data_IF_896931692394
#
_entry.id   IF_896931692394
#
_cell.length_a   1.000
_cell.length_b   1.000
_cell.length_c   1.000
_cell.angle_alpha   90.00
_cell.angle_beta   90.00
_cell.angle_gamma   90.00
#
_symmetry.space_group_name_H-M   'P 1'
#
loop_
_entity.id
_entity.type
_entity.pdbx_description
1 polymer ?
#
# COMPACT_ATOMS: atom_id res chain seq x y z
N UNK A 1 -0.33 -33.51 -2.83
CA UNK A 1 -1.04 -33.01 -1.93
C UNK A 1 -0.62 -31.49 -1.74
N UNK A 2 -0.87 -30.49 -1.56
CA UNK A 2 -0.89 -28.97 -0.75
C UNK A 2 -0.41 -29.13 0.63
N UNK A 3 0.65 -28.57 0.75
CA UNK A 3 1.21 -28.27 2.66
C UNK A 3 -0.03 -27.79 2.76
N UNK A 4 -0.65 -26.56 2.42
CA UNK A 4 -1.48 -25.47 2.82
C UNK A 4 -2.96 -24.83 1.93
N UNK A 5 -3.68 -25.88 1.85
CA UNK A 5 -4.45 -26.02 0.76
C UNK A 5 -5.37 -24.51 0.92
N UNK A 6 -5.98 -24.03 2.15
CA UNK A 6 -6.51 -22.65 2.31
C UNK A 6 -5.69 -21.54 1.62
N UNK A 7 -4.57 -21.76 1.72
CA UNK A 7 -3.75 -20.43 0.99
C UNK A 7 -3.54 -20.64 0.07
N UNK A 8 -3.15 -21.77 -0.58
CA UNK A 8 -3.44 -22.00 -1.95
C UNK A 8 -4.89 -21.94 -2.39
N UNK A 9 -5.94 -21.59 -2.45
CA UNK A 9 -7.08 -21.51 -2.49
C UNK A 9 -7.26 -19.85 -2.76
N UNK A 10 -6.17 -18.83 -1.84
CA UNK A 10 -6.23 -17.80 -2.07
C UNK A 10 -5.73 -17.40 -3.53
N UNK A 11 -4.69 -17.60 -3.33
CA UNK A 11 -3.54 -17.76 -4.74
C UNK A 11 -4.03 -17.87 -5.88
N UNK A 12 -4.51 -19.23 -5.91
CA UNK A 12 -5.51 -19.79 -6.95
C UNK A 12 -6.56 -18.94 -7.32
N UNK A 13 -7.39 -18.11 -6.97
CA UNK A 13 -8.33 -17.19 -7.13
C UNK A 13 -7.86 -16.12 -8.24
N UNK A 14 -6.64 -15.63 -7.97
CA UNK A 14 -6.03 -14.79 -8.81
C UNK A 14 -5.08 -14.92 -9.89
N UNK A 15 -4.28 -16.13 -10.10
CA UNK A 15 -4.31 -17.35 -10.99
C UNK A 15 -4.77 -17.26 -12.05
N UNK A 16 -6.44 -17.77 -11.23
CA UNK A 16 -7.25 -18.14 -12.40
C UNK A 16 -8.04 -17.27 -13.12
N UNK A 17 -7.97 -15.71 -12.50
CA UNK A 17 -8.55 -14.58 -13.24
C UNK A 17 -8.59 -14.06 -14.63
N UNK A 18 -7.78 -15.24 -15.44
CA UNK A 18 -6.92 -14.56 -16.76
C UNK A 18 -6.60 -13.75 -17.04
N UNK A 19 -5.68 -12.67 -15.74
CA UNK A 19 -4.86 -12.06 -16.13
C UNK A 19 -3.37 -12.32 -15.61
N UNK A 20 -2.23 -11.70 -16.40
CA UNK A 20 -1.06 -11.99 -15.85
C UNK A 20 -0.96 -12.46 -14.45
N UNK A 21 -0.45 -13.12 -14.14
CA UNK A 21 -0.41 -13.32 -12.20
C UNK A 21 1.52 -13.57 -12.38
N UNK A 22 1.99 -12.40 -11.24
CA UNK A 22 3.09 -12.34 -11.03
C UNK A 22 3.40 -12.68 -9.68
N UNK A 23 4.61 -13.22 -8.94
CA UNK A 23 4.92 -13.14 -7.86
C UNK A 23 6.03 -12.85 -7.51
N UNK A 24 6.66 -12.30 -6.62
CA UNK A 24 7.73 -11.86 -6.64
C UNK A 24 8.37 -12.43 -5.27
N UNK A 25 9.83 -12.98 -5.22
CA UNK A 25 10.71 -13.05 -3.78
C UNK A 25 10.90 -11.90 -3.59
N UNK A 26 11.86 -11.82 -2.40
CA UNK A 26 12.67 -10.39 -1.92
C UNK A 26 13.92 -10.43 -2.73
N UNK A 27 14.81 -11.06 -3.81
CA UNK A 27 15.45 -10.60 -4.11
C UNK A 27 15.07 -10.12 -5.70
N UNK A 28 13.90 -10.98 -6.10
CA UNK A 28 12.90 -10.34 -7.50
C UNK A 28 12.58 -9.19 -7.00
N UNK A 29 12.24 -9.17 -6.11
CA UNK A 29 11.50 -7.44 -5.48
C UNK A 29 12.80 -6.45 -5.76
N UNK A 30 13.88 -6.95 -5.38
CA UNK A 30 15.25 -5.74 -4.81
C UNK A 30 15.89 -5.70 -6.13
N UNK A 31 15.86 -6.92 -7.06
CA UNK A 31 16.03 -6.52 -8.48
C UNK A 31 15.48 -5.72 -9.62
N UNK A 32 14.08 -5.96 -9.31
CA UNK A 32 13.35 -4.97 -9.88
C UNK A 32 13.49 -3.55 -9.31
N UNK A 33 13.57 -3.49 -8.50
CA UNK A 33 14.04 -1.63 -8.07
C UNK A 33 15.30 -1.40 -8.41
N UNK A 34 16.04 -1.84 -8.71
CA UNK A 34 17.41 -1.81 -8.86
C UNK A 34 17.96 -1.25 -10.69
N UNK A 35 17.08 -2.36 -11.13
CA UNK A 35 16.69 -2.15 -12.55
C UNK A 35 15.69 -1.02 -12.97
N UNK A 36 14.50 -0.44 -12.21
CA UNK A 36 13.65 0.40 -12.86
C UNK A 36 14.09 2.12 -12.18
N UNK A 37 14.21 1.54 -10.94
CA UNK A 37 14.51 3.13 -9.61
C UNK A 37 15.90 3.76 -9.93
N UNK A 38 16.05 5.13 -9.24
CA UNK A 38 17.06 5.28 -8.98
C UNK A 38 17.78 4.95 -7.78
N UNK A 39 19.34 5.15 -7.76
CA UNK A 39 19.76 4.23 -6.45
C UNK A 39 19.25 4.59 -5.03
N UNK A 40 18.70 5.59 -4.85
CA UNK A 40 17.99 6.47 -3.97
C UNK A 40 16.77 4.91 -3.25
N UNK A 41 16.15 4.73 -4.09
CA UNK A 41 14.70 3.88 -3.86
C UNK A 41 15.59 2.60 -3.22
N UNK A 42 16.44 2.30 -3.95
CA UNK A 42 16.86 0.92 -3.69
C UNK A 42 17.49 0.61 -2.27
N UNK A 43 18.57 1.86 -2.44
CA UNK A 43 19.31 2.31 -0.97
C UNK A 43 18.14 2.41 0.15
N UNK A 44 16.80 3.08 0.26
CA UNK A 44 15.58 2.96 0.93
C UNK A 44 15.32 1.43 1.71
N UNK A 45 14.95 0.81 0.13
CA UNK A 45 14.28 -0.84 0.77
C UNK A 45 15.67 -1.46 1.41
N UNK A 46 16.54 -1.55 1.31
CA UNK A 46 17.81 -1.92 1.83
C UNK A 46 18.00 -1.53 2.95
N UNK A 47 17.88 -0.65 3.44
CA UNK A 47 17.69 -0.24 4.90
C UNK A 47 16.62 -0.27 5.91
N UNK A 48 15.56 -0.58 5.34
CA UNK A 48 14.53 -0.99 6.09
C UNK A 48 14.75 -2.53 6.49
N UNK A 49 14.67 -2.62 8.05
CA UNK A 49 14.59 -4.03 8.29
C UNK A 49 13.79 -5.06 8.23
N UNK A 50 12.48 -4.47 8.60
CA UNK A 50 11.06 -5.70 8.31
C UNK A 50 10.65 -5.72 7.35
N UNK A 51 10.62 -7.04 6.75
CA UNK A 51 9.95 -7.68 5.53
C UNK A 51 8.82 -7.19 5.25
N UNK A 52 7.79 -6.56 6.11
CA UNK A 52 6.63 -6.11 5.76
C UNK A 52 6.27 -4.85 5.41
N UNK A 53 7.59 -3.80 5.82
CA UNK A 53 7.92 -2.43 5.18
C UNK A 53 9.02 -2.94 3.76
N UNK A 54 9.63 -3.23 3.55
CA UNK A 54 9.97 -3.79 2.41
C UNK A 54 8.71 -4.14 1.40
N UNK A 55 7.59 -4.88 1.53
CA UNK A 55 6.89 -5.54 0.42
C UNK A 55 5.72 -4.12 0.44
N UNK A 56 5.62 -3.66 1.18
CA UNK A 56 5.00 -2.12 1.19
C UNK A 56 5.69 -0.95 0.60
N UNK A 57 7.01 -0.74 0.48
CA UNK A 57 7.59 -0.31 -0.76
C UNK A 57 7.39 -1.06 -1.77
N UNK A 58 7.97 -1.97 -1.90
CA UNK A 58 8.07 -2.86 -3.40
C UNK A 58 6.64 -2.65 -3.83
N UNK A 59 5.29 -2.96 -3.16
CA UNK A 59 4.41 -2.94 -3.82
C UNK A 59 3.65 -1.45 -4.81
N UNK A 60 4.09 -0.66 -4.22
CA UNK A 60 4.51 0.95 -4.99
C UNK A 60 4.99 1.04 -6.11
N UNK A 61 6.22 0.63 -5.93
CA UNK A 61 7.31 0.48 -6.71
C UNK A 61 6.81 -0.58 -8.24
N UNK A 62 6.61 -1.64 -8.02
CA UNK A 62 5.81 -2.46 -8.94
C UNK A 62 4.76 -1.92 -9.83
N UNK A 63 3.65 -1.48 -9.08
CA UNK A 63 2.42 -0.96 -9.62
C UNK A 63 2.82 0.51 -10.22
N UNK A 64 3.80 1.38 -9.63
CA UNK A 64 3.80 1.98 -10.55
C UNK A 64 4.33 1.88 -12.06
N UNK A 65 5.38 1.18 -12.16
CA UNK A 65 6.09 0.92 -13.40
C UNK A 65 4.68 -0.12 -14.51
N UNK A 66 4.42 -1.06 -13.54
CA UNK A 66 3.74 -2.46 -14.56
C UNK A 66 2.05 -1.72 -14.36
N UNK A 67 1.52 -0.86 -13.91
CA UNK A 67 0.37 -0.60 -12.78
C UNK A 67 -0.27 -2.22 -12.78
N UNK A 68 -1.58 -2.21 -13.26
CA UNK A 68 -2.31 -3.44 -13.21
C UNK A 68 -3.01 -3.74 -10.98
N UNK A 69 -3.06 -4.90 -10.70
CA UNK A 69 -3.73 -4.83 -9.34
C UNK A 69 -2.38 -5.56 -8.60
N UNK A 70 -2.09 -5.16 -7.85
CA UNK A 70 -1.75 -5.73 -6.44
C UNK A 70 -2.40 -6.47 -5.50
N UNK A 71 -2.18 -7.32 -4.72
CA UNK A 71 -3.29 -8.21 -3.60
C UNK A 71 -2.37 -8.91 -2.58
N UNK A 72 -2.20 -8.68 -1.37
CA UNK A 72 -1.18 -9.34 -0.20
C UNK A 72 -1.69 -10.90 -0.34
N UNK A 73 -1.25 -11.86 -0.19
CA UNK A 73 -1.14 -13.13 -0.38
C UNK A 73 -2.85 -13.91 0.08
N UNK A 74 -3.22 -13.27 1.24
CA UNK A 74 -3.96 -13.68 1.86
C UNK A 74 -5.41 -12.88 1.74
N UNK A 75 -5.13 -12.14 0.43
CA UNK A 75 -6.33 -11.81 -0.01
C UNK A 75 -7.37 -12.70 -1.23
N UNK A 76 -8.61 -12.69 -1.58
CA UNK A 76 -9.15 -13.59 -1.72
C UNK A 76 -9.76 -12.75 -2.91
N UNK A 77 -9.94 -12.75 -4.36
CA UNK A 77 -10.74 -12.28 -5.22
C UNK A 77 -12.00 -12.93 -5.59
N UNK A 78 -12.60 -12.08 -4.95
CA UNK A 78 -14.37 -12.38 -4.72
C UNK A 78 -15.19 -12.41 -6.30
N UNK A 79 -14.20 -10.94 -7.41
CA UNK A 79 -15.20 -10.50 -8.81
C UNK A 79 -14.07 -10.87 -10.12
N UNK A 80 -14.52 -11.14 -11.30
CA UNK A 80 -14.47 -11.08 -12.67
C UNK A 80 -13.44 -9.43 -12.46
N UNK A 81 -11.94 -9.38 -12.89
CA UNK A 81 -11.09 -8.38 -12.92
C UNK A 81 -11.61 -7.66 -14.04
N UNK A 82 -11.78 -7.97 -14.84
CA UNK A 82 -12.46 -7.25 -16.04
C UNK A 82 -14.05 -6.23 -15.61
N UNK A 83 -14.48 -6.92 -15.05
CA UNK A 83 -16.00 -6.00 -14.58
C UNK A 83 -15.12 -5.13 -13.42
N UNK A 84 -14.01 -5.00 -12.63
CA UNK A 84 -13.42 -4.46 -11.85
C UNK A 84 -12.96 -3.19 -12.68
N UNK A 85 -12.02 -3.58 -13.36
CA UNK A 85 -10.89 -2.27 -14.10
C UNK A 85 -11.37 -2.20 -15.01
N UNK A 86 -12.30 -1.19 -15.42
CA UNK A 86 -12.68 -0.63 -16.67
C UNK A 86 -11.77 0.12 -17.20
N UNK A 87 -11.50 0.32 -18.44
CA UNK A 87 -10.66 1.44 -19.33
C UNK A 87 -10.56 2.71 -18.51
N UNK A 88 -11.82 3.25 -17.67
CA UNK A 88 -11.39 4.66 -17.06
C UNK A 88 -11.13 4.42 -16.01
N UNK A 89 -10.49 2.92 -15.14
CA UNK A 89 -10.27 3.06 -13.42
C UNK A 89 -8.84 3.15 -13.95
N UNK A 90 -8.83 4.50 -13.09
CA UNK A 90 -6.96 5.37 -13.08
C UNK A 90 -6.37 4.52 -11.68
N UNK A 91 -7.52 4.73 -10.32
CA UNK A 91 -6.94 4.64 -8.97
C UNK A 91 -7.72 3.78 -8.70
N UNK A 92 -7.86 2.73 -7.61
CA UNK A 92 -8.44 1.63 -6.81
C UNK A 92 -8.29 1.19 -5.71
N UNK A 93 -8.58 1.55 -4.79
CA UNK A 93 -8.06 1.32 -3.45
C UNK A 93 -9.12 0.97 -2.22
N UNK A 94 -9.21 0.11 -0.93
CA UNK A 94 -9.93 0.31 -0.09
C UNK A 94 -9.75 1.54 1.17
N UNK A 95 -10.62 2.37 1.64
CA UNK A 95 -10.34 2.61 2.57
C UNK A 95 -10.05 2.40 4.06
N UNK A 96 -8.76 2.60 4.40
CA UNK A 96 -8.58 1.65 5.87
C UNK A 96 -8.97 2.66 7.16
N UNK A 97 -9.55 1.89 7.53
CA UNK A 97 -10.14 2.08 9.70
C UNK A 97 -9.14 1.93 10.76
N UNK A 98 -7.81 1.97 10.96
CA UNK A 98 -7.14 1.42 12.41
C UNK A 98 -7.70 1.95 13.25
N UNK A 99 -8.21 1.21 13.93
CA UNK A 99 -8.96 1.19 15.53
C UNK A 99 -10.07 1.11 15.87
N UNK A 100 -10.37 1.10 16.83
CA UNK A 100 -12.22 0.96 17.10
C UNK A 100 -12.74 2.29 17.35
N UNK A 101 -12.07 3.42 17.83
CA UNK A 101 -13.04 4.56 17.81
C UNK A 101 -12.03 5.74 16.88
N UNK A 102 -14.05 6.03 16.62
CA UNK A 102 -14.79 6.73 15.70
C UNK A 102 -13.77 7.57 14.18
N UNK A 103 -14.29 7.34 13.35
CA UNK A 103 -14.23 8.81 12.43
C UNK A 103 -13.50 8.88 11.40
N UNK A 104 -11.77 8.57 12.17
CA UNK A 104 -10.46 9.20 11.47
C UNK A 104 -9.50 7.90 10.20
N UNK A 105 -10.78 8.01 9.13
CA UNK A 105 -10.55 7.47 8.12
C UNK A 105 -9.75 7.71 7.31
N UNK A 106 -8.24 7.93 7.60
CA UNK A 106 -7.33 8.53 6.68
C UNK A 106 -6.27 7.65 6.44
N UNK A 107 -6.25 6.23 6.23
CA UNK A 107 -5.47 6.08 5.59
C UNK A 107 -6.16 5.08 4.69
N UNK A 108 -5.47 4.50 3.32
CA UNK A 108 -5.95 3.79 2.69
C UNK A 108 -5.18 2.21 2.54
N UNK A 109 -6.25 1.60 2.52
CA UNK A 109 -5.49 -0.27 2.72
C UNK A 109 -4.37 -0.65 1.73
N UNK A 110 -3.69 -0.73 1.83
CA UNK A 110 -2.61 -0.72 0.36
C UNK A 110 -2.03 -2.09 0.20
N UNK A 111 -2.99 -3.20 0.65
CA UNK A 111 -2.58 -4.63 0.74
C UNK A 111 -3.75 -4.94 -0.68
N UNK A 112 -4.51 -4.01 -0.95
CA UNK A 112 -5.29 -3.97 -2.56
C UNK A 112 -5.26 -2.66 -3.20
N UNK A 113 -4.38 -2.55 -4.21
CA UNK A 113 -4.43 -1.22 -5.13
C UNK A 113 -4.39 -2.20 -6.34
N UNK A 114 -5.72 -1.08 -7.44
CA UNK A 114 -5.73 -1.39 -8.89
C UNK A 114 -5.23 0.01 -9.23
N UNK A 115 -4.68 0.44 -10.26
CA UNK A 115 -3.84 1.36 -10.47
C UNK A 115 -3.55 1.52 -11.83
N UNK A 116 -3.76 2.58 -13.29
CA UNK A 116 -2.81 2.86 -14.00
C UNK A 116 -1.50 3.14 -13.98
N UNK A 117 -0.60 2.35 -14.67
CA UNK A 117 0.84 2.52 -14.78
C UNK A 117 1.31 3.99 -14.98
N UNK A 118 2.02 4.20 -14.36
CA UNK A 118 2.75 6.06 -14.06
C UNK A 118 1.52 7.06 -13.33
N UNK A 119 0.87 6.56 -12.65
CA UNK A 119 0.04 6.87 -11.33
C UNK A 119 0.52 8.62 -10.71
N UNK A 120 0.18 9.52 -10.44
CA UNK A 120 0.82 10.55 -9.82
C UNK A 120 0.81 10.21 -8.25
N UNK A 121 0.07 9.50 -7.87
CA UNK A 121 -0.40 9.08 -6.56
C UNK A 121 0.35 8.06 -6.26
N UNK A 122 1.11 7.37 -6.91
CA UNK A 122 2.43 6.16 -6.81
C UNK A 122 3.45 6.97 -6.88
N UNK A 123 3.80 7.73 -7.89
CA UNK A 123 5.20 8.57 -7.94
C UNK A 123 5.42 9.27 -6.49
N UNK A 124 3.98 9.86 -6.14
CA UNK A 124 4.61 10.64 -4.36
C UNK A 124 4.37 10.04 -3.49
N UNK A 125 3.63 8.61 -3.54
CA UNK A 125 3.78 8.32 -1.96
C UNK A 125 5.23 7.30 -1.99
N UNK A 126 5.79 6.84 -3.02
CA UNK A 126 7.29 6.25 -3.26
C UNK A 126 8.33 7.46 -3.21
N UNK A 127 7.88 8.84 -3.43
CA UNK A 127 9.19 10.00 -2.92
C UNK A 127 8.50 10.51 -1.72
N UNK A 128 7.68 9.90 -1.08
CA UNK A 128 7.53 10.44 0.74
C UNK A 128 8.15 9.20 1.74
N UNK A 129 7.84 8.39 1.19
CA UNK A 129 8.60 7.03 1.42
C UNK A 129 9.88 6.97 1.96
N UNK A 130 10.25 6.99 0.28
CA UNK A 130 11.66 6.86 -0.04
C UNK A 130 12.60 8.07 1.36
N UNK A 131 12.07 9.17 0.87
CA UNK A 131 12.64 10.41 1.56
C UNK A 131 12.50 10.44 3.33
N UNK A 132 11.17 9.92 3.41
CA UNK A 132 11.11 9.64 5.38
C UNK A 132 12.19 8.38 5.36
N UNK A 133 12.21 7.15 5.18
CA UNK A 133 13.23 6.33 5.11
C UNK A 133 14.61 6.52 5.07
N UNK A 134 14.96 7.64 4.09
CA UNK A 134 16.12 7.91 4.27
C UNK A 134 17.12 8.89 5.25
N UNK A 135 15.67 9.70 5.34
CA UNK A 135 16.29 10.61 6.69
C UNK A 135 15.49 9.98 8.02
N UNK A 136 15.38 8.66 7.91
CA UNK A 136 15.40 7.91 9.38
C UNK A 136 14.51 8.28 10.27
N UNK A 137 13.48 8.39 9.66
CA UNK A 137 11.72 9.03 10.05
C UNK A 137 11.56 8.19 11.22
N UNK A 138 11.14 9.16 12.43
CA UNK A 138 10.36 8.45 13.51
C UNK A 138 9.01 8.81 14.07
N UNK A 139 8.25 8.40 14.99
CA UNK A 139 6.96 9.04 15.08
C UNK A 139 6.95 10.71 15.28
N UNK A 140 8.10 11.28 16.14
CA UNK A 140 8.20 12.89 16.03
C UNK A 140 8.07 13.57 14.89
N UNK A 141 8.84 12.95 13.54
CA UNK A 141 9.23 13.24 12.39
C UNK A 141 7.90 13.20 11.57
N UNK A 142 6.87 11.82 12.16
CA UNK A 142 5.58 12.24 11.36
C UNK A 142 4.77 13.39 12.05
N UNK A 143 4.95 13.15 13.73
CA UNK A 143 3.79 14.75 14.20
C UNK A 143 4.47 15.86 13.24
N UNK A 144 5.37 15.72 12.99
CA UNK A 144 5.60 17.52 12.20
C UNK A 144 5.17 17.15 10.79
N UNK A 145 5.26 16.10 10.31
CA UNK A 145 4.90 16.07 8.70
C UNK A 145 3.11 16.10 8.35
N UNK A 146 2.60 15.81 9.68
CA UNK A 146 1.41 16.05 9.91
C UNK A 146 0.68 17.00 10.29
N UNK A 147 1.62 18.51 10.94
CA UNK A 147 1.26 19.96 11.48
C UNK A 147 0.55 20.62 10.15
N UNK A 148 -0.36 21.72 10.84
CA UNK A 148 -0.38 22.19 11.92
C UNK A 148 -1.32 21.22 12.54
N UNK A 149 -1.98 20.74 12.11
CA UNK A 149 -3.01 20.10 13.05
C UNK A 149 -2.61 18.35 12.69
N UNK A 150 -2.07 17.86 13.60
CA UNK A 150 -2.49 16.45 13.11
C UNK A 150 -2.99 15.46 14.47
N UNK A 151 -3.29 14.69 13.39
CA UNK A 151 -4.40 13.64 14.42
C UNK A 151 -4.01 13.02 15.25
N UNK A 152 -3.64 12.76 16.46
CA UNK A 152 -1.89 12.29 16.97
C UNK A 152 -3.14 10.72 17.74
N UNK A 153 -4.24 10.94 17.92
CA UNK A 153 -4.97 9.32 17.85
C UNK A 153 -4.99 8.45 16.95
N UNK A 154 -4.55 8.56 16.03
CA UNK A 154 -3.77 7.18 15.31
C UNK A 154 -2.35 7.45 15.07
N UNK A 155 -2.05 8.29 15.13
CA UNK A 155 -0.64 8.37 14.56
C UNK A 155 0.24 7.62 15.83
N UNK A 156 0.13 8.16 17.19
CA UNK A 156 1.11 7.77 18.64
C UNK A 156 0.29 6.16 18.96
N UNK A 157 -0.62 5.70 18.17
CA UNK A 157 -1.22 4.55 18.33
C UNK A 157 -0.68 3.22 17.64
N UNK A 158 -0.39 4.46 16.21
CA UNK A 158 -0.32 3.24 14.53
C UNK A 158 1.18 3.76 13.57
N UNK A 159 1.83 4.10 14.71
CA UNK A 159 3.08 4.69 13.64
C UNK A 159 3.80 4.34 12.45
N UNK A 160 3.96 2.93 13.06
CA UNK A 160 4.44 1.60 11.88
C UNK A 160 3.28 1.95 10.47
N UNK A 161 2.16 2.19 10.74
CA UNK A 161 1.30 2.25 9.17
C UNK A 161 1.64 3.59 8.32
N UNK A 162 2.66 4.88 8.54
CA UNK A 162 3.22 5.74 7.84
C UNK A 162 4.41 5.55 7.59
N UNK A 163 4.85 4.65 7.94
CA UNK A 163 6.44 3.87 7.05
C UNK A 163 6.41 3.96 5.75
N UNK A 164 5.76 2.94 5.27
CA UNK A 164 5.30 2.83 4.16
C UNK A 164 3.44 1.78 4.00
N UNK A 165 2.94 2.10 5.38
CA UNK A 165 1.52 1.41 4.89
C UNK A 165 0.64 2.30 4.56
N UNK A 166 -0.58 1.59 4.86
CA UNK A 166 -1.83 2.67 4.62
C UNK A 166 -2.05 3.93 4.73
N UNK A 167 -1.25 4.63 6.00
CA UNK A 167 -1.62 5.61 6.45
C UNK A 167 -0.87 6.80 5.69
N UNK A 168 0.22 6.42 5.46
CA UNK A 168 1.37 7.42 4.00
C UNK A 168 0.88 7.61 2.89
N UNK A 169 -0.08 6.30 2.60
CA UNK A 169 -0.60 6.18 1.20
C UNK A 169 -2.00 7.26 1.10
N UNK A 170 -2.56 7.38 2.26
CA UNK A 170 -3.45 8.38 2.56
C UNK A 170 -3.00 10.00 2.59
N UNK A 171 -2.03 10.03 3.38
CA UNK A 171 -1.44 11.37 3.38
C UNK A 171 -0.70 11.63 1.63
N UNK A 172 -0.13 10.84 1.15
CA UNK A 172 0.32 11.21 -0.14
C UNK A 172 -1.01 11.85 -0.93
N UNK A 173 -1.85 10.60 -1.07
CA UNK A 173 -3.03 11.07 -2.18
C UNK A 173 -3.59 12.37 -1.39
N UNK A 174 -3.98 12.47 -0.10
CA UNK A 174 -4.28 13.73 0.33
C UNK A 174 -3.81 15.33 -0.32
N UNK A 175 -1.99 15.33 -0.10
CA UNK A 175 -0.94 16.09 -0.93
C UNK A 175 -1.51 16.36 -1.93
N UNK A 176 -1.27 15.48 -3.09
CA UNK A 176 -1.64 15.34 -4.72
C UNK A 176 -3.09 16.48 -5.17
N UNK A 177 -4.17 15.85 -4.35
CA UNK A 177 -5.42 16.29 -3.82
C UNK A 177 -5.34 17.39 -3.34
N UNK A 178 -4.34 18.36 -2.74
CA UNK A 178 -4.20 19.44 -2.25
C UNK A 178 -5.44 19.34 -1.11
N UNK A 179 -5.72 18.38 -0.85
CA UNK A 179 -6.42 18.50 0.67
C UNK A 179 -5.43 18.78 2.20
N UNK A 180 -5.92 18.71 3.45
CA UNK A 180 -5.24 19.02 4.55
C UNK A 180 -4.67 17.29 4.85
N UNK A 181 -3.55 17.19 5.58
CA UNK A 181 -2.79 15.61 5.21
C UNK A 181 -3.99 14.58 5.57
N UNK A 182 -4.64 15.23 6.87
CA UNK A 182 -5.39 14.11 7.65
C UNK A 182 -7.01 14.43 7.22
N UNK A 183 -7.33 14.77 5.96
CA UNK A 183 -8.67 14.38 5.14
C UNK A 183 -9.46 12.97 5.55
N UNK A 184 -10.34 12.68 6.01
CA UNK A 184 -10.88 11.73 5.84
C UNK A 184 -11.26 11.16 4.48
N UNK A 185 -11.10 9.62 3.78
CA UNK A 185 -11.86 9.27 2.62
C UNK A 185 -12.98 8.41 3.02
N UNK A 186 -14.04 9.03 2.28
CA UNK A 186 -15.38 8.17 1.95
C UNK A 186 -15.47 7.05 0.73
N UNK A 187 -15.99 6.19 1.15
CA UNK A 187 -16.13 4.93 -0.27
C UNK A 187 -16.98 5.70 -1.13
N UNK A 188 -16.38 5.27 -2.59
CA UNK A 188 -17.67 6.23 -3.66
C UNK A 188 -16.27 6.65 -4.28
N UNK A 189 -16.67 7.27 -5.33
CA UNK A 189 -15.79 8.32 -6.04
C UNK A 189 -15.22 9.61 -5.96
N UNK A 190 -13.57 9.42 -5.51
CA UNK A 190 -12.83 10.98 -5.54
C UNK A 190 -13.17 11.69 -6.69
N UNK A 191 -14.63 12.84 -6.30
CA UNK A 191 -14.58 13.70 -7.74
C UNK A 191 -13.07 14.76 -7.76
N UNK A 192 -12.19 14.98 -8.37
CA UNK A 192 -11.36 15.76 -8.75
C UNK A 192 -11.13 16.53 -10.15
N UNK A 193 -11.09 17.62 -10.26
CA UNK A 193 -10.56 18.69 -11.17
C UNK A 193 -9.57 18.23 -11.95
N UNK A 194 -9.66 16.96 -12.48
CA UNK A 194 -8.72 16.03 -13.28
C UNK A 194 -7.70 16.67 -14.37
N UNK A 195 -8.38 17.84 -15.00
CA UNK A 195 -7.66 18.40 -15.89
C UNK A 195 -6.61 19.27 -15.38
N UNK A 196 -6.96 20.18 -14.04
CA UNK A 196 -6.14 20.82 -12.88
C UNK A 196 -4.88 20.12 -12.29
N UNK A 197 -4.93 18.69 -12.39
CA UNK A 197 -4.26 17.95 -11.67
C UNK A 197 -2.96 16.55 -12.24
N UNK A 198 -3.78 16.60 -13.73
CA UNK A 198 -3.32 15.67 -14.48
C UNK A 198 -3.23 13.84 -14.06
N UNK A 199 -5.04 13.94 -12.84
CA UNK A 199 -4.74 12.86 -12.63
C UNK A 199 -5.36 11.82 -13.13
N UNK A 200 -4.95 10.58 -13.95
CA UNK A 200 -5.27 10.07 -15.45
C UNK A 200 -6.78 9.05 -14.28
N UNK A 201 -7.75 8.82 -14.97
CA UNK A 201 -8.62 7.83 -14.98
C UNK A 201 -9.90 7.98 -13.85
N UNK A 202 -10.89 7.31 -13.12
CA UNK A 202 -11.56 7.99 -11.80
C UNK A 202 -10.71 7.02 -10.75
N UNK A 203 -10.95 7.33 -10.05
CA UNK A 203 -10.55 7.40 -8.57
C UNK A 203 -11.33 6.63 -7.74
N UNK A 204 -11.63 5.83 -7.14
CA UNK A 204 -12.17 4.80 -6.84
C UNK A 204 -11.80 4.43 -4.97
N UNK A 205 -12.62 4.75 -4.16
CA UNK A 205 -12.63 4.40 -3.04
C UNK A 205 -13.63 2.95 -2.45
N UNK A 206 -13.05 1.69 -2.45
CA UNK A 206 -13.52 0.69 -1.84
C UNK A 206 -14.16 0.87 -0.06
N UNK A 207 -15.66 0.57 -0.20
CA UNK A 207 -15.86 0.68 1.15
C UNK A 207 -15.51 -0.82 2.08
N UNK A 208 -14.70 -0.36 2.86
CA UNK A 208 -14.11 -1.98 4.04
C UNK A 208 -15.73 -2.16 4.93
N UNK A 209 -15.74 -3.63 5.12
CA UNK A 209 -16.90 -3.81 5.82
C UNK A 209 -15.85 -5.24 6.82
N UNK A 210 -15.96 -4.80 7.98
CA UNK A 210 -15.23 -5.69 9.33
C UNK A 210 -16.04 -6.55 9.71
N UNK A 211 -17.45 -7.04 9.53
CA UNK A 211 -18.19 -7.48 10.01
C UNK A 211 -19.05 -8.22 9.35
N UNK A 212 -19.06 -8.85 7.90
CA UNK A 212 -20.16 -9.32 7.10
C UNK A 212 -19.43 -10.96 6.99
N UNK A 213 -20.05 -11.77 7.81
CA UNK A 213 -20.17 -13.62 7.97
C UNK A 213 -18.34 -13.57 8.39
N UNK A 214 -17.91 -12.95 8.97
CA UNK A 214 -16.16 -13.30 9.26
C UNK A 214 -15.09 -13.13 8.51
N UNK A 215 -15.16 -12.42 7.65
CA UNK A 215 -14.62 -11.72 6.38
C UNK A 215 -14.46 -10.32 6.23
N UNK A 216 -12.99 -9.68 6.38
CA UNK A 216 -13.33 -8.16 5.60
C UNK A 216 -13.42 -8.32 4.10
N UNK A 217 -14.57 -7.52 3.66
CA UNK A 217 -14.54 -7.25 2.68
C UNK A 217 -14.63 -6.29 2.16
N UNK A 218 -14.13 -5.64 0.47
CA UNK A 218 -13.86 -4.60 0.10
C UNK A 218 -14.68 -4.44 -1.24
N UNK A 219 -15.76 -3.54 -1.31
CA UNK A 219 -16.89 -3.24 -1.78
C UNK A 219 -16.51 -2.01 -2.77
N UNK A 220 -17.19 -2.35 -4.05
CA UNK A 220 -17.56 -1.19 -4.89
C UNK A 220 -19.17 -0.45 -4.65
N UNK A 221 -20.11 -0.16 -4.07
CA UNK A 221 -20.55 0.49 -3.65
C UNK A 221 -21.38 0.52 -4.92
N UNK A 222 -21.15 1.87 -5.91
CA UNK A 222 -21.75 2.21 -7.22
C UNK A 222 -21.66 1.20 -7.78
N UNK A 223 -21.49 -0.16 -8.04
CA UNK A 223 -21.97 -1.58 -8.85
C UNK A 223 -22.41 -2.38 -7.79
N UNK A 224 -22.45 -2.36 -6.53
CA UNK A 224 -22.84 -3.39 -5.85
C UNK A 224 -22.13 -4.98 -6.00
N UNK A 225 -20.96 -4.79 -5.63
CA UNK A 225 -19.75 -5.49 -6.58
C UNK A 225 -18.70 -5.79 -4.75
N UNK A 226 -18.70 -6.80 -4.72
CA UNK A 226 -17.61 -7.39 -3.70
C UNK A 226 -16.55 -7.58 -4.83
N UNK A 227 -15.24 -6.93 -4.58
CA UNK A 227 -13.86 -7.00 -5.04
C UNK A 227 -13.09 -8.41 -4.98
N UNK A 228 -13.12 -7.78 -3.37
CA UNK A 228 -12.50 -8.82 -2.79
C UNK A 228 -12.48 -8.55 -0.92
N UNK A 229 -11.86 -10.11 -0.72
CA UNK A 229 -12.38 -10.26 0.57
C UNK A 229 -10.90 -10.49 1.71
N UNK A 230 -10.39 -10.19 2.90
CA UNK A 230 -9.48 -10.93 3.35
C UNK A 230 -9.87 -10.84 5.04
N UNK A 231 -8.72 -11.94 5.61
CA UNK A 231 -9.32 -11.56 7.15
C UNK A 231 -10.20 -12.95 7.19
N UNK A 232 -10.25 -14.12 5.97
CA UNK A 232 -11.19 -15.54 5.83
C UNK A 232 -10.90 -15.76 7.31
N UNK A 233 -11.99 -17.09 8.29
CA UNK A 233 -11.62 -17.66 8.87
C UNK A 233 -10.60 -18.59 8.56
N UNK A 234 -9.45 -19.80 9.45
CA UNK A 234 -8.91 -20.62 8.90
C UNK A 234 -7.58 -19.96 7.73
N UNK A 235 -7.72 -19.38 7.23
CA UNK A 235 -7.34 -19.14 5.46
C UNK A 235 -5.74 -19.07 6.18
N UNK A 236 -4.83 -19.62 7.15
CA UNK A 236 -3.83 -19.45 7.62
C UNK A 236 -3.66 -20.74 8.28
N UNK A 237 -3.43 -21.95 7.12
CA UNK A 237 -3.22 -23.34 7.72
C UNK A 237 -1.49 -23.48 8.19
N UNK A 238 -0.72 -22.57 8.36
CA UNK A 238 0.82 -22.51 8.80
C UNK A 238 0.52 -22.53 10.77
N UNK A 239 -0.98 -21.94 11.24
CA UNK A 239 -1.06 -21.73 12.32
C UNK A 239 -1.81 -23.53 12.93
N UNK A 240 -1.95 -24.19 12.39
CA UNK A 240 -2.42 -25.60 12.77
C UNK A 240 -1.15 -26.24 12.98
N UNK A 241 -0.24 -25.85 12.55
CA UNK A 241 1.27 -27.08 13.02
C UNK A 241 1.94 -26.68 14.06
N UNK A 242 1.45 -27.50 15.18
CA UNK A 242 2.05 -27.70 16.19
C UNK A 242 3.35 -28.31 16.34
N UNK A 243 4.14 -27.51 15.64
CA UNK A 243 5.92 -27.77 15.75
C UNK A 243 6.90 -26.68 14.99
N UNK A 244 7.55 -26.46 15.73
CA UNK A 244 9.67 -25.68 15.54
C UNK A 244 9.26 -24.74 14.19
N UNK A 245 8.78 -24.45 13.48
CA UNK A 245 8.93 -23.10 12.67
C UNK A 245 7.79 -21.41 12.66
N UNK A 246 8.11 -21.03 14.17
CA UNK A 246 7.65 -20.03 14.52
C UNK A 246 9.16 -19.00 13.91
N UNK A 247 9.63 -18.76 12.91
CA UNK A 247 10.47 -17.87 12.52
C UNK A 247 9.43 -16.62 12.44
N UNK A 248 10.01 -16.09 13.21
CA UNK A 248 9.76 -14.64 13.54
C UNK A 248 9.13 -14.01 12.22
N UNK A 249 8.29 -13.84 11.43
CA UNK A 249 8.37 -12.67 10.50
C UNK A 249 7.51 -11.86 11.40
N UNK A 250 8.36 -10.71 11.93
CA UNK A 250 7.18 -9.60 12.37
C UNK A 250 6.13 -8.73 12.16
N UNK A 251 5.14 -9.77 12.92
CA UNK A 251 3.68 -8.68 11.91
C UNK A 251 3.77 -7.14 12.45
N UNK A 252 3.48 -6.03 12.04
CA UNK A 252 3.54 -4.58 12.09
C UNK A 252 3.83 -4.95 14.10
N UNK A 253 2.90 -5.27 14.63
CA UNK A 253 2.70 -5.15 15.79
C UNK A 253 4.10 -5.30 16.40
N UNK A 254 4.69 -5.95 16.63
CA UNK A 254 6.01 -6.51 16.95
C UNK A 254 7.37 -5.46 17.19
N UNK A 255 6.61 -4.36 15.96
CA UNK A 255 8.23 -3.08 16.23
C UNK A 255 7.38 -2.06 17.18
N UNK A 256 6.42 -1.66 17.90
CA UNK A 256 5.87 -1.22 18.59
C UNK A 256 6.13 -1.20 19.91
N UNK A 257 7.15 -1.17 20.32
CA UNK A 257 7.52 -1.01 21.86
C UNK A 257 6.79 -0.27 22.71
N UNK A 258 6.03 -0.25 23.86
CA UNK A 258 5.34 0.34 24.86
C UNK A 258 6.87 1.19 25.80
N UNK A 259 6.72 2.41 25.64
CA UNK A 259 7.97 3.17 25.98
C UNK A 259 9.21 3.49 25.06
N UNK A 260 9.57 3.19 23.87
CA UNK A 260 10.53 4.01 23.40
C UNK A 260 9.63 4.44 22.14
N UNK A 261 10.56 5.58 20.99
CA UNK A 261 9.81 6.25 19.66
C UNK A 261 10.29 5.52 18.94
N UNK A 262 8.96 5.02 18.54
CA UNK A 262 9.35 4.25 16.81
C UNK A 262 9.97 4.98 15.82
N UNK A 263 11.15 4.01 15.59
CA UNK A 263 11.63 4.23 14.15
C UNK A 263 13.15 4.47 14.83
N UNK A 264 13.49 4.40 16.15
CA UNK A 264 14.92 4.49 16.56
C UNK A 264 15.51 3.12 17.02
N UNK A 265 15.07 2.37 16.58
CA UNK A 265 15.40 0.53 17.09
C UNK A 265 14.79 -0.34 15.95
N UNK A 266 15.15 -0.99 15.28
CA UNK A 266 14.77 -2.42 14.76
C UNK A 266 14.29 -1.92 13.58
N UNK A 267 13.94 -0.61 13.15
CA UNK A 267 13.19 -0.34 11.92
C UNK A 267 14.30 0.24 10.72
N UNK A 268 15.63 0.57 10.89
CA UNK A 268 16.67 0.69 9.99
C UNK A 268 17.82 0.17 10.42
N UNK A 269 18.77 -0.29 9.42
CA UNK A 269 19.96 -0.91 9.57
C UNK A 269 20.58 0.15 10.02
N UNK A 270 20.90 1.33 10.10
CA UNK A 270 21.55 1.96 10.78
C UNK A 270 20.83 3.29 10.55
N UNK A 271 21.63 4.41 11.65
CA UNK A 271 21.63 5.45 12.01
C UNK A 271 21.49 6.81 10.94
N UNK A 272 22.40 6.22 10.10
CA UNK A 272 22.89 7.32 8.34
C UNK A 272 21.55 8.20 7.86
N UNK A 273 21.49 9.22 8.19
CA UNK A 273 20.86 10.35 7.42
C UNK A 273 21.72 10.47 6.23
N UNK A 274 20.29 10.77 5.03
CA UNK A 274 20.67 11.00 3.63
C UNK A 274 20.86 12.70 3.41
N UNK A 275 20.16 13.22 4.35
CA UNK A 275 20.28 15.56 4.67
C UNK A 275 19.70 16.06 3.41
N UNK A 276 19.51 14.73 2.08
CA UNK A 276 18.92 14.91 0.94
C UNK A 276 17.05 14.92 0.73
N UNK A 277 16.66 15.61 -0.49
CA UNK A 277 15.34 14.87 -0.43
C UNK A 277 15.42 14.86 -2.15
N UNK A 278 14.95 13.80 -2.44
CA UNK A 278 14.47 13.60 -3.49
C UNK A 278 13.24 14.30 -4.40
N UNK A 279 13.09 14.16 -5.54
CA UNK A 279 11.52 14.66 -6.25
C UNK A 279 11.27 13.90 -7.44
N UNK A 280 9.85 13.07 -7.17
CA UNK A 280 9.50 12.17 -8.98
C UNK A 280 9.26 13.36 -9.49
N UNK A 281 9.07 13.14 -10.84
CA UNK A 281 8.71 13.94 -11.68
C UNK A 281 7.77 12.95 -12.66
N UNK A 282 6.46 13.10 -12.72
CA UNK A 282 5.46 12.55 -13.64
C UNK A 282 5.58 13.35 -14.78
N UNK A 283 5.93 13.25 -15.97
CA UNK A 283 5.83 14.24 -17.04
C UNK A 283 4.08 13.10 -17.84
N UNK A 284 3.60 13.87 -18.31
CA UNK A 284 2.76 13.53 -19.03
C UNK A 284 3.41 12.68 -20.44
N UNK A 285 2.68 12.23 -20.82
CA UNK A 285 3.76 11.66 -21.95
C UNK A 285 2.17 12.17 -23.00
N UNK A 286 2.52 13.11 -23.55
CA UNK A 286 2.28 13.83 -24.93
C UNK A 286 2.20 12.30 -25.51
N UNK A 287 0.43 11.98 -26.15
CA UNK A 287 0.29 10.52 -26.93
C UNK A 287 0.96 11.42 -28.12
N UNK A 288 2.21 11.16 -28.64
CA UNK A 288 2.69 12.00 -29.64
C UNK A 288 4.37 11.20 -30.21
N UNK A 289 4.14 10.19 -30.56
CA UNK A 289 4.81 8.98 -31.91
C UNK A 289 5.44 8.08 -31.56
N UNK A 290 4.37 6.95 -32.13
CA UNK A 290 4.76 5.77 -32.94
C UNK A 290 6.60 5.92 -33.07
N UNK A 291 7.04 5.09 -31.80
CA UNK A 291 8.60 4.49 -32.02
C UNK A 291 8.83 3.19 -31.72
N UNK A 292 8.58 2.67 -32.79
CA UNK A 292 9.34 0.93 -32.60
C UNK A 292 10.38 1.36 -32.08
N UNK A 293 10.81 0.27 -30.93
CA UNK A 293 12.25 -0.35 -31.07
C UNK A 293 11.62 -2.21 -30.06
#
# INVERSE_FOLDING_TARGET
MEKYPNMSRLIESWKQSGWEYRFYSDEASASFIETHFPPEVLEAYNSITPGAFKADLFRYCTLLINGGVYADMDVLLEANLDAVISADAGFIVPVDQPGIEANHRICLWNGLIAVAPGHPFLAKVIEVVVNNIRNRFTSVDYDNLLCPEPELSVLHRYDMLFTAGPCILGYAINEILGNRPHKPFEAGEIDVDRALRSIPGRTIILNQGKKDMGAHRFTWLEKNLIFAATDLPDYDDRKQLHGDEKEKHGHYSDLHRTQQIYGQEGLYTDKITADEKIHFVVRDQVVGSKSLL
#
